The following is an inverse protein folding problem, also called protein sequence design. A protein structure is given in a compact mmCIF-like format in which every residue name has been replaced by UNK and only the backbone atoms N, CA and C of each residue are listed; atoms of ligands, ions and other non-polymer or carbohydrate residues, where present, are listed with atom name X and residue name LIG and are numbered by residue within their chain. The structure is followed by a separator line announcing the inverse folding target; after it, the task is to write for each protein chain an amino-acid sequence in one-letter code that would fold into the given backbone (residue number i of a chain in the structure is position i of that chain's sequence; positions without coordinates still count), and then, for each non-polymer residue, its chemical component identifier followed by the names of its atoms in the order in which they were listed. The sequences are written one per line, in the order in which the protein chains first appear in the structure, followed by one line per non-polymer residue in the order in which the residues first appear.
data_IF_971790770880
#
_entry.id   IF_971790770880
#
_cell.length_a   1.000
_cell.length_b   1.000
_cell.length_c   1.000
_cell.angle_alpha   90.00
_cell.angle_beta   90.00
_cell.angle_gamma   90.00
#
_symmetry.space_group_name_H-M   'P 1'
#
loop_
_entity.id
_entity.type
_entity.pdbx_description
1 polymer ?
#
# COMPACT_ATOMS: atom_id res chain seq x y z
N UNK A 1 5.38 -1.33 17.83
CA UNK A 1 5.49 -0.22 17.30
C UNK A 1 4.25 0.04 16.62
N UNK A 2 3.70 1.31 16.84
CA UNK A 2 2.36 1.89 15.51
C UNK A 2 2.74 3.35 15.30
N UNK A 3 2.48 3.18 14.00
CA UNK A 3 2.97 4.92 12.99
C UNK A 3 1.60 5.09 12.47
N UNK A 4 1.77 6.50 11.84
CA UNK A 4 0.19 6.92 11.24
C UNK A 4 0.63 6.97 10.17
N UNK A 5 -0.40 6.91 9.26
CA UNK A 5 0.29 6.84 8.02
C UNK A 5 -0.32 9.09 7.29
N UNK A 6 0.30 9.25 6.44
CA UNK A 6 0.24 10.52 5.87
C UNK A 6 -1.02 10.91 4.72
N UNK A 7 -1.63 9.68 4.50
CA UNK A 7 -3.20 9.68 3.90
C UNK A 7 -4.22 9.86 5.31
N UNK A 8 -3.78 9.59 6.33
CA UNK A 8 -5.00 10.17 7.20
C UNK A 8 -5.05 11.29 7.72
N UNK A 9 -4.10 11.99 7.66
CA UNK A 9 -3.89 13.76 7.37
C UNK A 9 -2.81 14.17 5.83
N UNK A 10 -3.50 14.46 4.93
CA UNK A 10 -2.75 14.79 3.89
C UNK A 10 -2.05 16.62 4.30
N UNK A 11 -0.84 16.06 4.16
CA UNK A 11 -0.31 17.69 4.23
C UNK A 11 -1.22 18.82 3.18
N UNK A 12 -1.41 19.73 3.78
CA UNK A 12 -1.71 21.20 2.77
C UNK A 12 -0.80 22.14 3.34
N UNK A 13 -0.55 23.30 2.21
CA UNK A 13 0.05 23.68 2.42
C UNK A 13 -0.10 25.07 3.40
N UNK A 14 1.40 25.01 3.92
CA UNK A 14 1.18 25.78 5.30
C UNK A 14 0.95 25.28 6.39
N UNK A 15 0.45 23.65 6.59
CA UNK A 15 0.39 23.21 7.83
C UNK A 15 1.47 22.10 8.26
N UNK A 16 2.83 21.74 7.79
CA UNK A 16 3.10 20.74 7.35
C UNK A 16 3.50 19.94 8.55
N UNK A 17 3.41 20.54 9.70
CA UNK A 17 3.68 19.58 10.94
C UNK A 17 2.64 19.22 11.48
N UNK A 18 1.31 19.53 10.81
CA UNK A 18 -0.06 18.53 11.41
C UNK A 18 0.23 17.48 12.06
N UNK A 19 0.30 16.46 10.71
CA UNK A 19 0.24 15.18 10.58
C UNK A 19 1.47 15.08 11.67
N UNK A 20 2.75 15.14 12.22
CA UNK A 20 4.08 14.88 12.93
C UNK A 20 3.28 15.04 14.93
N UNK A 21 2.26 16.43 14.74
CA UNK A 21 2.01 16.54 15.79
C UNK A 21 0.87 15.94 16.26
N UNK A 22 -0.23 15.45 15.29
CA UNK A 22 -0.89 14.63 15.14
C UNK A 22 -0.54 13.02 15.65
N UNK A 23 0.14 12.66 15.37
CA UNK A 23 1.50 11.34 15.38
C UNK A 23 1.55 11.49 16.91
N UNK A 24 2.76 12.67 17.72
CA UNK A 24 2.60 12.91 18.78
C UNK A 24 1.49 12.83 19.93
N UNK A 25 0.34 13.73 19.44
CA UNK A 25 -0.62 13.41 20.07
C UNK A 25 -1.42 12.36 20.39
N UNK A 26 -1.48 11.70 19.73
CA UNK A 26 -1.98 10.66 19.52
C UNK A 26 -1.05 9.17 20.25
N UNK A 27 -0.17 10.02 20.70
CA UNK A 27 0.73 8.50 20.60
C UNK A 27 1.33 7.58 19.79
N UNK A 28 1.35 7.49 18.65
CA UNK A 28 1.75 7.15 17.75
C UNK A 28 3.55 7.38 17.88
N UNK A 29 4.41 6.12 17.17
CA UNK A 29 6.04 5.94 17.08
C UNK A 29 6.32 7.17 16.28
N UNK A 30 5.65 7.08 15.33
CA UNK A 30 6.25 8.10 14.08
C UNK A 30 5.37 8.45 12.80
N UNK A 31 5.66 8.54 11.82
CA UNK A 31 4.87 8.59 10.28
C UNK A 31 5.05 8.37 9.53
N UNK A 32 4.53 7.13 8.41
CA UNK A 32 4.25 7.00 7.28
C UNK A 32 4.21 7.33 6.03
N UNK A 33 4.88 7.96 4.86
CA UNK A 33 4.36 8.85 4.02
C UNK A 33 4.24 7.95 3.12
N UNK A 34 2.43 8.21 2.58
CA UNK A 34 1.89 7.45 1.46
C UNK A 34 1.94 8.26 0.24
N UNK A 35 1.31 7.86 -0.91
CA UNK A 35 1.24 7.95 -2.09
C UNK A 35 1.33 9.58 -2.57
N UNK A 36 0.38 10.44 -1.67
CA UNK A 36 0.26 11.74 -1.76
C UNK A 36 1.48 12.70 -1.38
N UNK A 37 2.52 11.96 -1.15
CA UNK A 37 3.37 12.65 -1.03
C UNK A 37 4.74 12.77 -2.41
N UNK A 38 5.27 13.73 -2.42
CA UNK A 38 6.44 14.08 -3.33
C UNK A 38 7.96 14.44 -2.63
N UNK A 39 8.93 14.01 -3.05
CA UNK A 39 10.32 14.12 -2.71
C UNK A 39 10.71 15.57 -2.25
N UNK A 40 9.76 16.82 -2.59
CA UNK A 40 10.26 17.75 -2.38
C UNK A 40 9.81 17.93 -0.40
N UNK A 41 8.45 17.82 -0.74
CA UNK A 41 8.06 17.59 0.84
C UNK A 41 8.10 16.66 1.55
N UNK A 42 8.51 15.01 1.19
CA UNK A 42 9.22 14.41 2.01
C UNK A 42 10.39 15.11 2.85
N UNK A 43 11.44 15.54 2.19
CA UNK A 43 12.77 16.12 2.52
C UNK A 43 12.24 16.79 3.87
N UNK A 44 11.31 18.33 3.46
CA UNK A 44 10.76 19.15 4.51
C UNK A 44 10.07 18.36 5.46
N UNK A 45 9.63 17.60 5.56
CA UNK A 45 8.87 16.98 6.44
C UNK A 45 10.09 15.79 7.30
N UNK A 46 10.53 15.28 6.71
CA UNK A 46 11.52 14.42 7.25
C UNK A 46 13.08 15.19 8.10
N UNK A 47 12.66 16.59 7.37
CA UNK A 47 13.80 17.40 8.30
C UNK A 47 13.00 17.71 10.32
N UNK A 48 11.53 18.07 9.54
CA UNK A 48 11.02 18.56 10.40
C UNK A 48 10.82 16.88 11.58
N UNK A 49 10.14 16.17 11.20
CA UNK A 49 10.60 14.92 11.88
C UNK A 49 11.52 14.90 12.80
N UNK A 50 13.07 14.68 12.28
CA UNK A 50 13.95 14.46 13.35
C UNK A 50 14.06 15.36 13.92
N UNK A 51 13.84 16.61 13.95
CA UNK A 51 13.75 17.80 15.05
C UNK A 51 12.89 17.85 16.33
N UNK A 52 11.89 16.99 15.95
CA UNK A 52 10.75 16.54 17.13
C UNK A 52 10.82 15.12 17.13
N UNK A 53 11.85 14.51 17.20
CA UNK A 53 12.09 13.05 17.33
C UNK A 53 11.08 12.16 16.97
N UNK A 54 10.66 12.43 16.07
CA UNK A 54 9.30 11.73 15.61
C UNK A 54 10.34 10.50 13.71
N UNK A 55 9.85 9.32 14.85
CA UNK A 55 10.49 8.19 13.78
C UNK A 55 9.60 8.30 12.41
N UNK A 56 10.08 7.70 11.14
CA UNK A 56 9.91 7.88 10.06
C UNK A 56 10.28 6.23 9.08
N UNK A 57 9.61 5.39 9.94
CA UNK A 57 9.81 3.94 9.55
C UNK A 57 9.86 3.87 8.06
N UNK A 58 8.49 4.56 7.30
CA UNK A 58 8.84 3.99 6.11
C UNK A 58 8.03 4.90 5.44
N UNK A 59 7.98 4.57 3.44
CA UNK A 59 7.59 5.17 2.76
C UNK A 59 6.92 4.87 1.45
N UNK A 60 6.25 5.48 0.83
CA UNK A 60 5.54 4.35 -0.33
C UNK A 60 6.08 4.96 -1.57
N UNK A 61 7.06 4.20 -2.50
CA UNK A 61 7.46 4.26 -3.69
C UNK A 61 7.02 3.81 -4.95
N UNK A 62 7.27 4.20 -6.34
CA UNK A 62 8.00 4.93 -6.38
C UNK A 62 7.23 6.91 -6.22
N UNK A 63 8.00 7.93 -5.94
CA UNK A 63 7.59 9.58 -5.35
C UNK A 63 7.62 10.18 -6.34
N UNK A 64 6.85 10.98 -6.74
CA UNK A 64 7.15 11.94 -8.14
C UNK A 64 8.61 13.24 -7.24
N UNK A 65 9.00 13.96 -7.71
CA UNK A 65 10.05 14.65 -7.50
C UNK A 65 9.12 15.97 -6.85
N UNK A 66 8.22 16.62 -7.67
CA UNK A 66 7.32 17.59 -7.18
C UNK A 66 5.95 16.69 -7.13
N UNK A 67 4.00 18.10 -6.56
CA UNK A 67 3.68 17.37 -6.99
C UNK A 67 2.79 17.22 -8.51
N UNK A 68 2.45 16.45 -8.73
CA UNK A 68 2.15 16.06 -9.77
C UNK A 68 0.77 16.81 -10.23
N UNK A 69 0.71 17.33 -11.80
CA UNK A 69 -0.24 17.98 -12.09
C UNK A 69 -1.29 17.40 -12.27
N UNK A 70 -2.94 18.16 -11.59
CA UNK A 70 -4.20 16.93 -12.03
C UNK A 70 -4.53 16.10 -13.65
N UNK A 71 -4.45 15.25 -13.10
CA UNK A 71 -4.88 14.22 -14.02
C UNK A 71 -3.45 13.82 -14.79
N UNK A 72 -2.36 13.77 -14.34
CA UNK A 72 -0.60 12.91 -14.08
C UNK A 72 -1.07 11.67 -13.56
N UNK A 73 -0.65 10.78 -14.38
CA UNK A 73 -0.18 9.60 -13.35
C UNK A 73 1.41 9.42 -12.72
N UNK A 74 2.05 9.07 -11.93
CA UNK A 74 3.46 8.15 -11.84
C UNK A 74 3.23 7.08 -13.41
N UNK A 75 5.06 7.14 -13.62
CA UNK A 75 4.99 6.02 -14.42
C UNK A 75 5.38 4.43 -13.38
N UNK A 76 4.80 3.41 -13.84
CA UNK A 76 4.38 2.70 -13.04
C UNK A 76 5.35 1.40 -13.53
N UNK A 77 6.01 0.61 -12.15
CA UNK A 77 6.79 -0.34 -12.01
C UNK A 77 6.22 -1.35 -12.98
N UNK A 78 4.89 -1.70 -12.91
CA UNK A 78 4.73 -2.49 -14.16
C UNK A 78 3.84 -2.60 -15.45
N UNK A 79 4.73 -1.39 -15.38
CA UNK A 79 4.27 -1.05 -17.20
C UNK A 79 5.02 -2.01 -18.29
N UNK A 80 4.39 -2.13 -19.25
CA UNK A 80 4.82 -2.99 -20.46
C UNK A 80 5.98 -2.07 -20.70
N UNK A 81 6.00 -0.75 -21.06
CA UNK A 81 6.49 -0.04 -22.09
C UNK A 81 8.35 -0.20 -21.38
N UNK A 82 9.23 -0.20 -21.66
CA UNK A 82 10.87 -0.26 -20.95
C UNK A 82 10.77 1.25 -20.48
N UNK A 83 10.82 2.24 -20.99
CA UNK A 83 10.87 3.44 -21.20
C UNK A 83 10.37 4.05 -19.94
N UNK A 84 8.52 3.44 -19.70
CA UNK A 84 7.98 3.76 -18.65
C UNK A 84 8.41 2.86 -16.96
N UNK A 85 9.22 2.16 -17.21
CA UNK A 85 9.79 1.13 -16.13
C UNK A 85 11.10 2.20 -15.57
N UNK A 86 11.91 2.12 -16.36
CA UNK A 86 12.77 3.10 -16.27
C UNK A 86 12.65 4.28 -15.60
N UNK A 87 11.63 5.14 -15.87
CA UNK A 87 10.99 5.97 -15.51
C UNK A 87 10.58 5.76 -13.85
N UNK A 88 9.94 4.53 -13.49
CA UNK A 88 9.83 4.59 -12.42
C UNK A 88 10.40 3.76 -11.64
N UNK A 89 11.63 3.04 -11.55
CA UNK A 89 12.72 2.91 -11.37
C UNK A 89 13.86 3.99 -10.51
N UNK A 90 13.89 4.73 -12.06
CA UNK A 90 14.78 5.66 -11.37
C UNK A 90 14.18 7.16 -9.93
N UNK A 91 12.37 6.66 -10.20
CA UNK A 91 11.76 7.80 -9.08
C UNK A 91 11.90 7.18 -8.10
N UNK A 92 11.69 5.75 -8.04
CA UNK A 92 12.16 4.77 -6.60
C UNK A 92 13.38 4.74 -6.32
N UNK A 93 14.40 5.17 -6.85
CA UNK A 93 15.82 4.76 -6.55
C UNK A 93 15.99 6.03 -5.83
N UNK A 94 15.87 7.38 -6.28
CA UNK A 94 15.81 8.31 -5.63
C UNK A 94 15.24 8.76 -4.29
N UNK A 95 14.04 7.62 -4.38
CA UNK A 95 13.10 7.48 -2.75
C UNK A 95 13.71 6.75 -1.93
N UNK A 96 14.66 6.06 -2.49
CA UNK A 96 15.20 4.96 -1.51
C UNK A 96 16.50 6.01 -0.90
N UNK A 97 17.20 6.75 -2.21
CA UNK A 97 18.05 7.62 -1.07
C UNK A 97 17.58 8.22 -0.36
N UNK A 98 16.54 9.20 -0.54
CA UNK A 98 15.83 10.27 0.28
C UNK A 98 15.28 9.55 1.52
N UNK A 99 15.04 8.37 1.92
CA UNK A 99 14.15 7.25 2.61
C UNK A 99 15.35 6.82 3.85
N UNK A 100 16.86 6.23 3.03
CA UNK A 100 17.89 6.35 3.80
C UNK A 100 18.73 7.67 5.04
N UNK A 101 18.38 8.62 4.36
CA UNK A 101 18.68 10.02 5.29
C UNK A 101 17.74 9.82 6.47
N UNK A 102 16.82 9.66 6.58
CA UNK A 102 15.95 9.77 7.81
C UNK A 102 15.76 8.21 8.47
N UNK A 103 16.81 6.97 8.47
CA UNK A 103 17.22 5.81 8.79
C UNK A 103 15.62 4.90 8.52
N UNK A 104 14.75 5.49 7.25
CA UNK A 104 13.43 4.20 7.07
C UNK A 104 14.42 2.99 7.33
N UNK A 105 13.05 2.20 7.69
CA UNK A 105 13.10 1.20 7.61
C UNK A 105 12.85 0.10 6.57
N UNK A 106 11.59 0.40 6.16
CA UNK A 106 11.02 -0.04 4.98
C UNK A 106 10.43 0.90 3.90
N UNK A 107 10.34 0.78 2.80
CA UNK A 107 9.93 1.22 1.18
C UNK A 107 8.64 0.16 0.42
N UNK A 108 7.46 0.73 0.88
CA UNK A 108 6.65 0.03 0.39
C UNK A 108 6.03 0.06 -1.28
N UNK A 109 6.21 -0.61 -2.37
CA UNK A 109 6.61 -0.20 -2.94
C UNK A 109 4.41 -0.54 -3.90
N UNK A 110 4.68 0.52 -5.00
CA UNK A 110 3.07 0.81 -5.68
C UNK A 110 3.61 0.68 -7.41
N UNK A 111 3.24 -0.58 -7.47
CA UNK A 111 3.31 -1.08 -8.82
C UNK A 111 2.58 -0.89 -10.36
N UNK A 112 1.33 0.06 -9.45
CA UNK A 112 0.60 0.95 -10.31
C UNK A 112 -0.62 -0.35 -10.77
N UNK A 113 -1.48 0.44 -11.70
CA UNK A 113 -2.42 -0.26 -12.15
C UNK A 113 -2.10 -0.90 -13.51
N UNK A 114 -3.04 -1.68 -14.33
CA UNK A 114 -2.87 -2.60 -15.11
C UNK A 114 -4.25 -1.55 -16.26
N UNK A 115 -4.30 -1.20 -17.50
CA UNK A 115 -5.05 -0.87 -18.29
C UNK A 115 -5.93 -2.00 -18.50
N UNK A 116 -6.85 -2.42 -17.80
CA UNK A 116 -7.95 -3.00 -18.92
C UNK A 116 -8.77 -2.63 -19.75
N UNK A 117 -9.71 -3.31 -20.53
CA UNK A 117 -10.87 -3.07 -21.73
C UNK A 117 -12.53 -2.79 -20.42
N UNK A 118 -12.59 -3.63 -19.42
CA UNK A 118 -13.32 -2.98 -18.21
C UNK A 118 -13.07 -1.91 -17.64
N UNK A 119 -13.50 -1.28 -17.21
CA UNK A 119 -13.42 0.09 -16.03
C UNK A 119 -13.62 -0.37 -15.13
N UNK A 120 -12.47 -0.20 -13.61
CA UNK A 120 -13.10 -0.30 -12.31
C UNK A 120 -13.96 0.67 -12.24
N UNK A 121 -14.33 1.81 -12.26
CA UNK A 121 -15.18 2.71 -12.06
C UNK A 121 -16.59 2.16 -12.71
N UNK A 122 -17.08 0.98 -13.36
CA UNK A 122 -17.93 0.00 -13.84
C UNK A 122 -18.60 -0.74 -12.39
N UNK A 123 -17.55 -1.40 -12.10
CA UNK A 123 -17.62 -2.50 -10.67
C UNK A 123 -17.87 -1.66 -9.87
N UNK A 124 -17.41 -0.50 -9.44
CA UNK A 124 -17.73 0.37 -8.28
C UNK A 124 -19.27 0.57 -7.78
N UNK A 125 -19.58 0.80 -9.60
CA UNK A 125 -21.28 1.28 -9.69
C UNK A 125 -21.83 -0.02 -9.73
N UNK A 126 -21.80 -0.77 -10.17
CA UNK A 126 -22.43 -2.45 -9.71
C UNK A 126 -22.43 -2.67 -8.31
N UNK A 127 -21.32 -2.80 -7.54
CA UNK A 127 -20.88 -3.08 -6.34
C UNK A 127 -22.13 -2.20 -5.62
N UNK A 128 -21.99 -0.94 -5.40
CA UNK A 128 -23.23 0.10 -5.03
C UNK A 128 -24.41 -0.27 -5.16
N UNK A 129 -25.07 -0.74 -6.34
CA UNK A 129 -26.44 -1.30 -6.48
C UNK A 129 -26.74 -2.55 -5.85
N UNK A 130 -25.47 -3.46 -5.92
CA UNK A 130 -25.76 -4.71 -5.19
C UNK A 130 -25.86 -5.86 -6.44
N UNK A 131 -25.23 -5.55 -7.86
CA UNK A 131 -25.45 -6.02 -8.74
C UNK A 131 -24.49 -7.03 -8.71
N UNK A 132 -24.28 -8.55 -7.76
CA UNK A 132 -22.50 -9.01 -7.62
C UNK A 132 -22.82 -10.27 -7.47
N UNK A 133 -24.33 -10.86 -7.73
CA UNK A 133 -24.98 -12.04 -7.93
C UNK A 133 -24.55 -12.66 -8.86
N UNK A 134 -24.68 -13.89 -8.95
CA UNK A 134 -24.33 -14.51 -10.14
C UNK A 134 -25.05 -14.55 -11.22
N UNK A 135 -24.34 -14.22 -12.75
CA UNK A 135 -25.37 -13.99 -13.84
C UNK A 135 -25.41 -12.27 -14.04
N UNK A 136 -25.20 -11.24 -12.80
CA UNK A 136 -25.73 -9.90 -12.54
C UNK A 136 -24.43 -9.03 -13.24
N UNK A 137 -24.87 -8.12 -14.07
CA UNK A 137 -23.93 -7.28 -14.93
C UNK A 137 -22.39 -7.22 -13.73
N UNK A 138 -22.36 -7.09 -12.54
CA UNK A 138 -21.10 -6.76 -11.50
C UNK A 138 -20.44 -7.98 -11.76
N UNK A 139 -20.44 -9.24 -10.93
CA UNK A 139 -20.19 -10.28 -11.24
C UNK A 139 -19.31 -10.77 -12.85
N UNK A 140 -20.19 -10.59 -13.97
CA UNK A 140 -19.55 -10.44 -15.24
C UNK A 140 -18.95 -9.33 -15.90
N UNK A 141 -18.33 -8.07 -15.20
CA UNK A 141 -17.36 -7.25 -15.40
C UNK A 141 -16.65 -7.53 -14.62
N UNK A 142 -16.68 -8.34 -13.23
CA UNK A 142 -15.40 -9.20 -12.81
C UNK A 142 -14.70 -9.98 -13.43
N UNK A 143 -15.46 -11.24 -13.75
CA UNK A 143 -15.13 -12.20 -14.72
C UNK A 143 -14.08 -11.57 -15.52
N UNK A 144 -15.10 -10.36 -16.84
CA UNK A 144 -14.50 -10.48 -17.37
C UNK A 144 -12.79 -9.50 -17.42
N UNK A 145 -13.01 -8.83 -16.39
CA UNK A 145 -11.23 -8.00 -16.06
C UNK A 145 -10.54 -9.11 -15.32
N UNK A 146 -10.83 -10.14 -14.69
CA UNK A 146 -10.00 -11.32 -14.00
C UNK A 146 -9.61 -12.21 -15.76
N UNK A 147 -10.52 -12.99 -16.40
CA UNK A 147 -9.92 -13.34 -17.68
C UNK A 147 -8.55 -12.46 -18.08
N UNK A 148 -9.11 -11.28 -18.75
CA UNK A 148 -8.20 -10.10 -19.30
C UNK A 148 -7.15 -10.20 -18.49
N UNK A 149 -6.95 -10.34 -17.11
CA UNK A 149 -5.81 -9.84 -15.86
C UNK A 149 -4.99 -10.92 -16.06
N UNK A 150 -5.38 -12.57 -15.84
CA UNK A 150 -4.66 -13.73 -16.15
C UNK A 150 -4.04 -13.71 -17.81
N UNK A 151 -4.70 -13.20 -19.00
CA UNK A 151 -4.25 -13.38 -20.07
C UNK A 151 -2.83 -12.58 -20.31
N UNK A 152 -2.54 -11.27 -19.13
CA UNK A 152 -1.42 -10.55 -19.35
C UNK A 152 -0.94 -10.92 -18.33
N UNK A 153 -0.89 -11.94 -17.38
CA UNK A 153 -0.09 -12.54 -15.79
C UNK A 153 1.44 -12.61 -16.69
N UNK A 154 1.65 -13.31 -17.04
CA UNK A 154 2.92 -13.54 -16.84
C UNK A 154 4.40 -12.39 -17.40
N UNK A 155 3.56 -11.59 -18.40
CA UNK A 155 4.03 -10.46 -19.18
C UNK A 155 3.98 -9.01 -17.38
N UNK A 156 3.00 -8.88 -16.88
CA UNK A 156 3.07 -8.22 -15.64
C UNK A 156 3.91 -8.96 -14.84
N UNK A 157 3.80 -10.03 -14.08
CA UNK A 157 4.87 -10.56 -13.85
C UNK A 157 6.34 -10.40 -14.18
N UNK A 158 6.51 -10.73 -15.00
CA UNK A 158 8.40 -10.28 -15.56
C UNK A 158 8.41 -8.86 -15.87
N UNK A 159 7.53 -7.90 -15.73
CA UNK A 159 7.75 -6.41 -15.61
C UNK A 159 8.06 -5.96 -14.11
N UNK A 160 7.54 -6.68 -13.52
CA UNK A 160 7.60 -6.34 -11.78
C UNK A 160 9.24 -7.07 -11.40
N UNK A 161 9.06 -8.00 -11.59
CA UNK A 161 10.20 -8.29 -11.31
C UNK A 161 11.66 -8.08 -11.56
N UNK A 162 11.54 -7.90 -13.12
CA UNK A 162 12.48 -6.51 -13.74
C UNK A 162 12.37 -5.21 -12.77
N UNK A 163 11.84 -4.80 -12.59
CA UNK A 163 11.70 -3.59 -11.99
C UNK A 163 12.23 -3.79 -10.34
N UNK A 164 11.84 -5.21 -9.74
CA UNK A 164 12.44 -5.45 -8.53
C UNK A 164 14.18 -5.58 -8.61
N UNK A 165 14.37 -6.61 -9.03
CA UNK A 165 15.47 -6.66 -10.06
C UNK A 165 16.63 -5.78 -9.56
N UNK A 166 16.48 -4.31 -9.74
CA UNK A 166 17.27 -3.05 -10.17
C UNK A 166 16.86 -2.03 -8.78
N UNK A 167 15.55 -2.53 -8.42
CA UNK A 167 15.81 -1.92 -7.13
C UNK A 167 16.34 -2.28 -5.42
N UNK A 168 16.03 -4.06 -5.74
CA UNK A 168 16.75 -4.51 -4.46
C UNK A 168 18.33 -4.45 -4.17
N UNK A 169 19.03 -4.06 -5.24
CA UNK A 169 20.90 -3.25 -4.87
C UNK A 169 20.43 -1.76 -4.42
N UNK A 170 19.57 -1.45 -4.71
CA UNK A 170 19.80 0.01 -4.08
C UNK A 170 19.16 0.43 -2.47
N UNK A 171 18.44 -0.87 -2.30
CA UNK A 171 17.36 -1.07 -0.85
C UNK A 171 18.45 -1.55 -0.29
N UNK A 172 19.41 -2.99 -0.50
CA UNK A 172 20.67 -3.24 0.28
C UNK A 172 21.70 -2.28 0.67
N UNK A 173 22.13 -1.05 -0.13
CA UNK A 173 22.69 -0.20 0.13
C UNK A 173 22.14 0.83 0.96
N UNK A 174 20.95 1.24 0.66
CA UNK A 174 20.15 2.02 1.72
C UNK A 174 19.69 0.96 3.05
N UNK A 175 20.08 -0.02 3.31
CA UNK A 175 19.62 -0.53 4.66
C UNK A 175 17.94 -0.65 4.86
N UNK A 176 17.03 -0.63 3.71
CA UNK A 176 15.60 -1.09 3.32
C UNK A 176 15.32 -2.30 3.02
N UNK A 177 14.14 -2.62 3.75
CA UNK A 177 13.61 -4.12 3.07
C UNK A 177 12.06 -3.18 2.21
N UNK A 178 12.05 -3.82 1.07
CA UNK A 178 11.06 -3.71 -0.07
C UNK A 178 10.40 -4.56 0.37
N UNK A 179 8.95 -3.62 0.52
CA UNK A 179 7.79 -4.21 1.24
C UNK A 179 6.58 -4.20 0.16
N UNK A 180 6.51 -5.41 -0.16
CA UNK A 180 5.26 -5.90 -1.93
C UNK A 180 4.06 -5.68 -0.80
N UNK A 181 3.24 -4.84 -1.52
CA UNK A 181 1.37 -4.36 -1.00
C UNK A 181 0.58 -5.76 -1.93
N UNK A 182 -0.29 -6.13 -1.49
CA UNK A 182 -1.37 -6.88 -2.05
C UNK A 182 -2.61 -6.40 -2.88
N UNK A 183 -2.62 -6.24 -4.39
CA UNK A 183 -3.74 -6.21 -5.05
C UNK A 183 -5.19 -6.19 -4.40
N UNK A 184 -6.00 -4.90 -3.87
CA UNK A 184 -7.54 -5.74 -4.04
C UNK A 184 -8.43 -6.11 -4.96
N UNK A 185 -7.82 -5.69 -6.39
CA UNK A 185 -8.74 -5.86 -7.58
C UNK A 185 -7.58 -6.43 -8.82
N UNK A 186 -8.67 -6.63 -9.73
CA UNK A 186 -7.77 -7.18 -10.92
C UNK A 186 -7.13 -6.04 -11.92
N UNK A 187 -7.80 -4.71 -11.38
CA UNK A 187 -6.68 -3.76 -12.36
C UNK A 187 -5.71 -3.15 -11.31
N UNK A 188 -5.14 -3.55 -10.22
CA UNK A 188 -3.93 -3.22 -9.16
C UNK A 188 -3.16 -4.48 -9.69
N UNK A 189 -1.54 -4.15 -9.19
CA UNK A 189 -0.51 -5.08 -9.25
C UNK A 189 -0.06 -4.47 -7.93
N UNK A 190 0.61 -6.41 -7.40
CA UNK A 190 1.03 -7.78 -7.85
C UNK A 190 -0.48 -8.01 -6.86
N UNK A 191 -0.98 -9.18 -7.82
CA UNK A 191 -2.29 -9.77 -7.23
C UNK A 191 -1.51 -10.39 -5.65
N UNK A 192 -2.24 -11.01 -4.50
CA UNK A 192 -1.99 -11.56 -3.71
C UNK A 192 -0.86 -13.20 -3.38
N UNK A 193 -1.57 -13.80 -4.63
CA UNK A 193 -0.29 -14.79 -5.85
C UNK A 193 0.50 -14.43 -6.20
N UNK A 194 0.82 -13.21 -6.92
CA UNK A 194 1.74 -12.06 -7.48
C UNK A 194 3.18 -11.79 -6.25
N UNK A 195 2.42 -11.48 -5.51
CA UNK A 195 3.21 -10.48 -4.28
C UNK A 195 3.95 -11.49 -4.22
N UNK A 196 3.54 -12.53 -3.51
CA UNK A 196 4.15 -13.93 -3.01
C UNK A 196 5.40 -14.72 -3.81
N UNK A 197 4.69 -14.74 -5.21
CA UNK A 197 5.86 -15.24 -5.83
C UNK A 197 7.22 -14.74 -5.87
N UNK A 198 6.49 -13.18 -5.98
CA UNK A 198 7.91 -11.98 -6.15
C UNK A 198 8.61 -12.26 -5.02
N UNK A 199 7.88 -12.49 -3.77
CA UNK A 199 8.81 -12.59 -2.49
C UNK A 199 9.78 -13.68 -2.53
N UNK A 200 8.93 -15.01 -2.99
CA UNK A 200 9.86 -16.06 -3.12
C UNK A 200 11.14 -16.02 -3.89
N UNK A 201 10.72 -15.33 -5.18
CA UNK A 201 11.71 -15.30 -6.30
C UNK A 201 13.03 -14.19 -5.62
N UNK A 202 13.08 -13.63 -4.80
CA UNK A 202 13.62 -12.71 -4.17
C UNK A 202 14.46 -13.03 -2.50
N UNK A 203 14.15 -14.60 -2.36
CA UNK A 203 14.22 -14.92 -0.40
C UNK A 203 15.83 -14.71 -0.53
N UNK A 204 15.96 -14.32 0.65
CA UNK A 204 17.51 -13.96 1.04
C UNK A 204 18.23 -12.36 0.26
N UNK A 205 17.01 -11.57 -0.31
CA UNK A 205 16.96 -10.30 -0.49
C UNK A 205 16.23 -9.48 0.61
N UNK A 206 16.40 -7.97 0.43
CA UNK A 206 15.47 -7.41 1.94
C UNK A 206 14.06 -6.95 1.08
N UNK A 207 12.99 -8.33 0.90
CA UNK A 207 12.54 -8.25 0.38
C UNK A 207 11.43 -9.05 0.95
N UNK A 208 9.87 -8.57 1.51
CA UNK A 208 8.64 -9.10 2.02
C UNK A 208 7.68 -8.52 2.12
N UNK A 209 6.67 -8.63 2.37
CA UNK A 209 4.85 -8.81 2.09
C UNK A 209 4.70 -7.49 3.31
N UNK A 210 3.56 -7.15 2.40
CA UNK A 210 2.61 -5.87 3.39
C UNK A 210 1.19 -6.74 3.66
N UNK A 211 1.03 -7.09 5.11
CA UNK A 211 -0.07 -7.22 5.42
C UNK A 211 -1.04 -6.05 4.97
N UNK A 212 -2.46 -6.14 4.56
CA UNK A 212 -3.21 -5.10 4.63
C UNK A 212 -4.66 -5.88 4.97
N UNK A 213 -5.32 -5.71 5.73
CA UNK A 213 -6.51 -6.19 6.24
C UNK A 213 -7.85 -5.97 5.41
N UNK A 214 -7.62 -4.67 5.04
CA UNK A 214 -8.33 -3.69 4.89
C UNK A 214 -8.46 -4.07 3.12
N UNK A 215 -7.18 -4.24 2.02
CA UNK A 215 -7.53 -4.78 0.69
C UNK A 215 -7.68 -6.33 0.85
N UNK A 216 -7.17 -7.06 1.78
CA UNK A 216 -7.99 -8.39 2.01
C UNK A 216 -9.24 -8.75 2.22
N UNK A 217 -9.70 -7.84 2.85
CA UNK A 217 -11.16 -8.02 2.77
C UNK A 217 -12.15 -7.55 1.68
N UNK A 218 -11.22 -6.35 0.85
CA UNK A 218 -12.42 -6.18 -0.19
C UNK A 218 -11.91 -7.38 -1.29
N UNK A 219 -10.99 -8.36 -1.13
CA UNK A 219 -10.99 -9.37 -1.99
C UNK A 219 -12.04 -10.50 -1.52
N UNK A 220 -12.43 -10.50 -0.32
CA UNK A 220 -13.82 -11.42 0.01
C UNK A 220 -14.55 -10.70 -0.35
N UNK A 221 -14.84 -9.34 -0.04
CA UNK A 221 -16.51 -9.07 -0.36
C UNK A 221 -16.68 -9.06 -1.92
N UNK A 222 -15.13 -8.98 -2.76
CA UNK A 222 -15.95 -8.95 -4.27
C UNK A 222 -15.40 -10.77 -4.71
N UNK A 223 -15.69 -11.94 -3.91
CA UNK A 223 -15.70 -13.40 -3.96
C UNK A 223 -14.59 -13.77 -4.32
N UNK A 224 -13.46 -12.78 -4.19
CA UNK A 224 -11.97 -13.24 -4.39
C UNK A 224 -11.13 -13.63 -3.38
N UNK A 225 -12.18 -14.08 -2.49
CA UNK A 225 -11.02 -14.60 -1.13
C UNK A 225 -10.42 -15.86 -1.23
N UNK A 226 -9.16 -15.48 -0.85
CA UNK A 226 -8.05 -16.68 -0.60
C UNK A 226 -8.08 -17.72 0.29
N UNK A 227 -7.95 -18.86 0.49
CA UNK A 227 -7.76 -20.00 1.52
C UNK A 227 -7.38 -19.26 3.08
N UNK A 228 -7.44 -20.13 4.02
CA UNK A 228 -6.88 -19.57 4.74
C UNK A 228 -5.46 -19.85 5.31
N UNK A 229 -4.64 -21.26 4.74
CA UNK A 229 -3.43 -21.69 4.64
C UNK A 229 -2.86 -20.71 3.58
N UNK A 230 -3.23 -19.83 2.67
CA UNK A 230 -2.64 -18.79 2.19
C UNK A 230 -2.71 -17.37 2.65
N UNK A 231 -3.82 -17.05 3.67
CA UNK A 231 -4.13 -15.73 4.33
C UNK A 231 -2.90 -16.13 5.68
N UNK A 232 -2.34 -17.41 6.19
CA UNK A 232 -1.91 -17.57 7.11
C UNK A 232 -0.22 -17.55 6.71
N UNK A 233 -0.11 -17.45 5.70
CA UNK A 233 1.33 -17.64 4.94
C UNK A 233 1.88 -16.08 4.97
N UNK A 234 0.67 -15.51 4.05
CA UNK A 234 0.76 -13.41 3.69
C UNK A 234 0.78 -13.24 5.66
N UNK A 235 0.25 -12.97 6.06
CA UNK A 235 0.62 -12.99 8.19
C UNK A 235 1.64 -13.24 8.43
N UNK A 236 2.88 -14.34 8.43
CA UNK A 236 3.55 -14.88 8.82
C UNK A 236 4.96 -14.45 7.81
N UNK A 237 4.46 -14.16 6.43
CA UNK A 237 5.82 -13.50 5.49
C UNK A 237 5.61 -11.74 5.91
N UNK A 238 4.66 -11.26 6.22
CA UNK A 238 4.75 -9.86 6.59
C UNK A 238 6.03 -8.95 7.61
N UNK A 239 6.60 -8.14 6.82
CA UNK A 239 7.50 -7.45 6.98
C UNK A 239 6.69 -5.89 7.46
N UNK A 240 5.73 -5.57 7.82
CA UNK A 240 4.87 -4.33 7.84
C UNK A 240 3.53 -4.49 7.83
N UNK A 241 2.64 -3.89 8.61
CA UNK A 241 1.55 -3.98 8.66
C UNK A 241 0.30 -2.31 7.80
N UNK A 242 -0.04 -2.67 7.19
CA UNK A 242 -0.93 -1.85 7.16
C UNK A 242 -2.47 -1.60 7.41
N UNK A 243 -2.53 -1.41 8.65
CA UNK A 243 -3.99 -1.15 9.65
C UNK A 243 -4.67 -0.66 9.12
N UNK A 244 -5.78 -1.07 8.56
CA UNK A 244 -6.76 -0.37 8.00
C UNK A 244 -8.00 -1.49 7.51
N UNK A 245 -9.21 -0.52 7.61
CA UNK A 245 -10.95 -1.30 7.57
C UNK A 245 -11.24 -1.06 5.99
N UNK A 246 -12.36 -1.90 5.80
CA UNK A 246 -12.31 -1.72 4.35
C UNK A 246 -14.25 -1.37 4.70
N UNK A 247 -15.02 -0.74 3.65
CA UNK A 247 -16.44 -0.61 3.39
C UNK A 247 -16.81 -1.31 1.74
N UNK A 248 -17.17 -1.88 1.85
CA UNK A 248 -17.35 -2.77 0.48
C UNK A 248 -16.91 -3.72 -0.07
N UNK A 249 -16.17 -2.43 -1.62
CA UNK A 249 -15.00 -2.98 -2.51
C UNK A 249 -14.37 -1.89 -2.11
N UNK A 250 -14.19 -0.89 -1.05
CA UNK A 250 -13.22 0.09 -1.02
C UNK A 250 -12.40 -0.28 0.22
N UNK A 251 -11.13 -0.30 0.29
CA UNK A 251 -10.22 -0.21 1.36
C UNK A 251 -9.50 1.41 1.66
N UNK A 252 -8.69 1.37 3.19
CA UNK A 252 -8.32 2.77 3.27
C UNK A 252 -9.11 3.48 4.43
N UNK A 253 -10.06 3.39 5.03
CA UNK A 253 -11.08 3.35 6.19
C UNK A 253 -10.20 3.07 7.21
N UNK A 254 -10.12 4.17 8.43
CA UNK A 254 -9.58 3.72 10.04
C UNK A 254 -9.52 2.41 10.41
N UNK A 255 -8.95 1.66 11.17
CA UNK A 255 -9.51 0.85 11.96
C UNK A 255 -10.74 1.02 12.90
N UNK A 256 -11.09 0.27 12.63
CA UNK A 256 -12.50 0.67 13.74
C UNK A 256 -13.73 1.21 12.73
N UNK A 257 -13.58 2.14 12.00
CA UNK A 257 -14.76 3.03 10.73
C UNK A 257 -14.86 1.77 10.25
N UNK A 258 -14.98 0.92 9.48
CA UNK A 258 -15.27 -0.55 8.52
C UNK A 258 -15.52 -1.72 8.89
N UNK A 259 -15.09 -2.92 8.21
CA UNK A 259 -15.17 -3.77 8.56
C UNK A 259 -14.63 -4.88 7.97
N UNK A 260 -13.82 -5.65 8.67
CA UNK A 260 -13.10 -6.63 8.33
C UNK A 260 -13.32 -8.10 8.18
N UNK A 261 -12.95 -8.95 6.94
CA UNK A 261 -13.61 -10.22 7.08
C UNK A 261 -13.08 -11.22 8.14
N UNK A 262 -13.86 -11.74 8.77
CA UNK A 262 -13.47 -12.51 9.63
C UNK A 262 -12.00 -13.44 9.96
N UNK A 263 -11.93 -14.09 9.04
CA UNK A 263 -10.84 -14.82 8.44
C UNK A 263 -9.62 -13.78 8.73
N UNK A 264 -9.43 -12.50 8.11
CA UNK A 264 -8.39 -11.87 7.87
C UNK A 264 -8.65 -10.80 9.28
N UNK A 265 -9.23 -10.95 10.67
CA UNK A 265 -9.19 -10.19 11.49
C UNK A 265 -9.15 -11.38 12.74
N UNK A 266 -8.92 -12.37 11.95
CA UNK A 266 -8.55 -13.25 13.15
C UNK A 266 -7.05 -13.75 13.16
N UNK A 267 -6.02 -12.90 12.17
CA UNK A 267 -5.02 -13.16 11.71
C UNK A 267 -4.37 -11.93 12.07
N UNK A 268 -2.84 -11.86 12.51
CA UNK A 268 -1.95 -10.93 12.63
C UNK A 268 -0.67 -10.86 12.04
N UNK A 269 0.00 -9.82 11.63
CA UNK A 269 1.29 -10.02 11.11
C UNK A 269 2.09 -10.26 11.75
N UNK A 270 3.25 -11.10 12.14
CA UNK A 270 4.47 -11.53 12.74
C UNK A 270 4.62 -10.61 13.91
N UNK A 271 4.91 -10.75 15.37
CA UNK A 271 5.02 -10.34 16.28
C UNK A 271 6.43 -8.70 16.47
N UNK A 272 7.17 -9.13 15.01
CA UNK A 272 7.89 -8.13 14.89
C UNK A 272 7.88 -7.01 13.79
N UNK A 273 6.40 -7.60 13.16
CA UNK A 273 6.20 -6.44 11.80
C UNK A 273 5.90 -4.63 12.55
N UNK A 274 6.01 -3.43 12.30
CA UNK A 274 5.74 -2.54 12.90
C UNK A 274 3.85 -2.22 11.98
N UNK A 275 2.97 -1.27 12.55
CA UNK A 275 2.42 -1.32 12.05
C UNK A 275 1.73 0.33 12.04
N UNK A 276 1.07 0.31 10.82
CA UNK A 276 1.11 1.71 10.06
C UNK A 276 -0.94 1.98 9.99
N UNK A 277 -0.97 2.64 11.30
CA UNK A 277 -2.45 2.83 10.80
C UNK A 277 -2.87 4.00 9.27
N UNK A 278 -3.62 3.37 8.96
CA UNK A 278 -3.93 4.25 7.66
C UNK A 278 -5.43 4.17 7.61
N UNK A 279 -5.87 5.37 6.67
CA UNK A 279 -7.42 5.80 6.83
C UNK A 279 -7.89 6.93 6.05
N UNK A 280 -8.86 7.34 5.77
CA UNK A 280 -8.97 8.32 4.99
C UNK A 280 -9.00 10.17 5.43
N UNK A 281 -9.04 11.23 4.92
CA UNK A 281 -8.69 12.09 5.46
C UNK A 281 -9.80 12.74 6.23
N UNK A 282 -11.26 12.39 6.08
CA UNK A 282 -12.12 12.69 6.93
C UNK A 282 -12.66 12.57 8.16
N UNK A 283 -11.56 12.08 8.70
CA UNK A 283 -11.46 11.53 10.48
C UNK A 283 -11.11 12.42 11.48
N UNK A 284 -11.70 12.72 12.02
CA UNK A 284 -11.60 13.42 13.52
C UNK A 284 -10.07 13.06 14.28
N UNK A 285 -9.59 13.99 15.18
CA UNK A 285 -8.14 13.23 16.00
C UNK A 285 -8.75 12.24 16.84
N UNK A 286 -9.84 12.27 17.46
CA UNK A 286 -10.48 11.71 18.11
C UNK A 286 -10.42 10.25 17.92
N UNK A 287 -10.86 9.85 16.89
CA UNK A 287 -10.99 8.88 15.54
C UNK A 287 -10.00 8.24 15.33
N UNK A 288 -8.79 8.73 15.30
CA UNK A 288 -7.28 8.82 14.67
C UNK A 288 -6.81 8.14 15.90
N UNK A 289 -6.51 8.86 17.24
CA UNK A 289 -6.52 7.85 18.49
C UNK A 289 -6.37 7.01 18.84
N UNK A 290 -8.24 6.54 18.81
CA UNK A 290 -8.77 5.17 18.53
C UNK A 290 -8.47 4.12 17.83
N UNK A 291 -7.86 4.69 16.52
CA UNK A 291 -7.41 3.65 15.65
C UNK A 291 -5.88 3.07 15.86
N UNK A 292 -5.20 4.17 16.52
CA UNK A 292 -3.75 3.93 17.37
C UNK A 292 -3.95 3.16 18.21
N UNK A 293 -5.17 3.41 19.35
CA UNK A 293 -4.73 2.89 20.19
C UNK A 293 -5.22 0.98 20.44
N UNK A 294 -6.13 0.46 19.08
CA UNK A 294 -6.88 -0.34 18.65
C UNK A 294 -5.54 -1.45 18.06
N UNK A 295 -5.02 -0.40 17.39
CA UNK A 295 -3.61 -0.80 16.46
C UNK A 295 -2.31 -1.22 17.90
N UNK A 296 -2.28 -0.79 19.31
CA UNK A 296 -1.33 -1.14 20.32
C UNK A 296 -2.14 -2.50 20.59
N UNK A 297 -3.65 -2.99 21.19
CA UNK A 297 -4.39 -3.93 20.96
C UNK A 297 -4.80 -3.44 22.39
N UNK A 298 -5.03 -2.03 22.77
CA UNK A 298 -5.58 -1.19 24.11
C UNK A 298 -7.19 -1.27 24.03
#
# INVERSE_FOLDING_TARGET
MVFLASDVRPPRGGADDALLRLAAETGADGVHFGGACDLELFARLAGTALRLGVQVPSLVLPLPERPLPAGRRLPRLSAHARDEREAAIALASRGLEAAATVAARFAVLDFGEVTLATRAGELDRAFARREMEEDEPGSLLLAAALAERRARGDELGDACRWSLERLVRGAERAGLTLALPVAPTPWQVPSPREARALAEAFTGAPVGLVWDPGRLSVLAALGLAISDERLRALAGAAVLALDNDAVGNRAGFLPGLGERDARVAALAPGASAPHIVTGGPVASDAEVAAAVRLARGE
#
